data_IF_166690013891
#
_entry.id   IF_166690013891
#
_cell.length_a   1.000
_cell.length_b   1.000
_cell.length_c   1.000
_cell.angle_alpha   90.00
_cell.angle_beta   90.00
_cell.angle_gamma   90.00
#
_symmetry.space_group_name_H-M   'P 1'
#
loop_
_entity.id
_entity.type
_entity.pdbx_description
1 polymer ?
#
# COMPACT_ATOMS: atom_id res chain seq x y z
N UNK A 1 -4.43 46.62 -5.88
CA UNK A 1 -4.72 45.79 -6.03
C UNK A 1 -4.38 44.83 -4.91
N UNK A 2 -5.76 44.84 -4.24
CA UNK A 2 -5.04 43.70 -2.63
C UNK A 2 -5.21 42.51 -2.72
N UNK A 3 -4.20 41.57 -3.36
CA UNK A 3 -4.56 40.63 -2.93
C UNK A 3 -4.49 40.08 -1.67
N UNK A 4 -5.88 39.44 -1.33
CA UNK A 4 -6.44 38.80 -0.45
C UNK A 4 -6.29 37.34 -0.77
N UNK A 5 -4.82 36.61 0.38
CA UNK A 5 -4.81 35.63 0.57
C UNK A 5 -5.97 34.55 1.24
N UNK A 6 -6.33 33.75 0.57
CA UNK A 6 -7.62 33.24 0.92
C UNK A 6 -6.35 31.79 1.85
N UNK A 7 -6.42 31.99 3.32
CA UNK A 7 -5.54 31.41 4.57
C UNK A 7 -6.67 30.40 4.59
N UNK A 8 -5.87 28.81 4.43
CA UNK A 8 -6.86 27.80 4.30
C UNK A 8 -7.35 27.44 5.75
N UNK A 9 -8.44 26.21 5.67
CA UNK A 9 -8.67 25.78 6.78
C UNK A 9 -8.63 24.68 7.50
N UNK A 10 -8.39 24.33 8.60
CA UNK A 10 -8.23 23.07 9.57
C UNK A 10 -9.60 22.35 9.54
N UNK A 11 -9.48 20.93 9.02
CA UNK A 11 -10.35 19.89 8.59
C UNK A 11 -9.73 18.65 9.82
N UNK A 12 -10.45 18.49 10.95
CA UNK A 12 -9.95 16.76 11.83
C UNK A 12 -10.42 16.15 11.22
N UNK A 13 -10.05 14.73 11.35
CA UNK A 13 -10.63 14.03 10.69
C UNK A 13 -11.90 13.27 11.80
N UNK A 14 -11.50 13.38 12.79
CA UNK A 14 -12.46 12.91 13.94
C UNK A 14 -13.48 13.62 14.48
N UNK A 15 -14.15 14.88 13.28
CA UNK A 15 -14.89 15.52 14.03
C UNK A 15 -15.87 15.24 12.29
N UNK A 16 -15.04 14.25 11.52
CA UNK A 16 -16.04 13.31 10.25
C UNK A 16 -16.11 12.03 10.92
N UNK A 17 -16.12 11.51 12.27
CA UNK A 17 -16.32 10.34 12.95
C UNK A 17 -15.17 9.28 13.19
N UNK A 18 -13.55 9.77 12.26
CA UNK A 18 -12.52 8.35 12.14
C UNK A 18 -11.64 8.47 13.97
N UNK A 19 -11.83 7.72 14.49
CA UNK A 19 -11.41 7.28 15.45
C UNK A 19 -9.73 6.53 15.65
N UNK A 20 -9.09 7.11 16.15
CA UNK A 20 -7.83 5.90 16.48
C UNK A 20 -7.98 4.19 17.17
N UNK A 21 -7.64 3.43 17.09
CA UNK A 21 -7.63 2.01 17.85
C UNK A 21 -8.95 1.66 18.42
N UNK A 22 -10.17 1.81 17.27
CA UNK A 22 -11.65 1.33 17.86
C UNK A 22 -11.63 0.31 16.70
N UNK A 23 -11.02 -0.21 16.49
CA UNK A 23 -10.77 -1.29 15.26
C UNK A 23 -12.05 -1.37 14.15
N UNK A 24 -12.28 -0.12 13.93
CA UNK A 24 -13.72 0.48 13.19
C UNK A 24 -13.16 0.93 11.56
N UNK A 25 -13.63 0.76 10.65
CA UNK A 25 -12.94 1.11 9.45
C UNK A 25 -13.23 2.45 9.65
N UNK A 26 -12.08 3.73 8.97
CA UNK A 26 -12.71 5.15 9.12
C UNK A 26 -12.26 5.55 8.27
N UNK A 27 -12.44 4.99 6.71
CA UNK A 27 -12.09 5.11 5.13
C UNK A 27 -13.47 6.20 5.11
N UNK A 28 -14.33 5.83 5.37
CA UNK A 28 -15.70 7.16 4.80
C UNK A 28 -15.37 8.36 6.02
N UNK A 29 -15.09 8.27 7.10
CA UNK A 29 -14.98 9.52 7.80
C UNK A 29 -13.40 10.26 7.11
N UNK A 30 -12.35 9.53 6.82
CA UNK A 30 -11.39 10.35 6.01
C UNK A 30 -11.47 11.02 5.23
N UNK A 31 -12.25 10.22 3.82
CA UNK A 31 -12.46 10.53 3.16
C UNK A 31 -13.39 12.13 3.26
N UNK A 32 -14.38 12.18 3.65
CA UNK A 32 -15.61 13.15 3.90
C UNK A 32 -14.54 13.94 4.78
N UNK A 33 -13.90 14.14 5.26
CA UNK A 33 -12.48 15.55 5.97
C UNK A 33 -11.70 15.96 4.69
N UNK A 34 -11.53 15.06 3.76
CA UNK A 34 -10.54 15.60 3.04
C UNK A 34 -11.45 16.09 1.57
N UNK A 35 -12.61 15.57 1.13
CA UNK A 35 -13.63 15.91 0.31
C UNK A 35 -14.04 17.80 1.16
N UNK A 36 -14.32 17.53 2.06
CA UNK A 36 -14.84 19.06 2.90
C UNK A 36 -13.64 19.71 2.22
N UNK A 37 -12.57 19.66 3.08
CA UNK A 37 -11.29 20.08 2.57
C UNK A 37 -10.65 20.96 1.27
N UNK A 38 -10.88 19.36 0.28
CA UNK A 38 -11.04 20.19 -1.20
C UNK A 38 -12.10 21.02 -1.99
N UNK A 39 -13.48 21.15 -0.78
CA UNK A 39 -14.15 21.98 -1.39
C UNK A 39 -14.38 23.35 -0.71
N UNK A 40 -13.27 22.99 0.47
CA UNK A 40 -13.44 24.65 1.06
C UNK A 40 -12.35 25.71 -0.28
N UNK A 41 -11.59 24.73 -0.46
CA UNK A 41 -10.51 25.63 -1.43
C UNK A 41 -8.65 25.27 -1.34
N UNK A 42 -8.05 26.36 -1.53
CA UNK A 42 -6.58 26.13 -1.52
C UNK A 42 -6.11 26.41 -0.19
N UNK A 43 -4.85 25.34 0.09
CA UNK A 43 -4.45 25.95 1.00
C UNK A 43 -4.78 25.06 2.71
N UNK A 44 -5.72 24.55 2.11
CA UNK A 44 -6.61 23.82 3.32
C UNK A 44 -5.82 22.45 4.05
N UNK A 45 -5.52 22.65 5.24
CA UNK A 45 -5.33 20.87 6.21
C UNK A 45 -5.61 20.49 6.88
N UNK A 46 -5.99 18.88 6.38
CA UNK A 46 -6.53 17.93 6.66
C UNK A 46 -5.61 17.08 7.87
N UNK A 47 -6.23 17.10 8.90
CA UNK A 47 -5.38 17.09 10.87
C UNK A 47 -5.64 15.25 11.01
N UNK A 48 -4.62 14.40 10.63
CA UNK A 48 -5.43 13.22 11.70
C UNK A 48 -5.18 13.17 13.09
N UNK A 49 -6.07 11.86 13.61
CA UNK A 49 -5.60 11.85 15.19
C UNK A 49 -4.14 11.07 15.55
N UNK A 50 -4.05 10.81 16.85
CA UNK A 50 -2.69 9.95 17.18
C UNK A 50 -3.91 8.89 17.42
N UNK A 51 -2.66 8.03 16.95
CA UNK A 51 -3.13 6.64 16.66
C UNK A 51 -3.12 5.39 15.75
N UNK A 52 -3.77 4.82 15.65
CA UNK A 52 -3.97 3.73 14.42
C UNK A 52 -5.39 3.75 13.79
N UNK A 53 -5.80 4.36 12.58
CA UNK A 53 -6.77 4.38 11.39
C UNK A 53 -6.71 2.96 10.69
N UNK A 54 -7.89 2.56 10.73
CA UNK A 54 -8.27 0.84 9.85
C UNK A 54 -8.67 1.34 8.45
N UNK A 55 -8.42 1.20 7.62
CA UNK A 55 -8.71 1.40 6.46
C UNK A 55 -9.41 0.16 5.56
N UNK A 56 -10.32 0.45 5.08
CA UNK A 56 -10.83 -0.91 4.13
C UNK A 56 -10.94 -0.76 2.37
N UNK A 57 -10.56 0.96 2.38
CA UNK A 57 -10.89 1.37 0.58
C UNK A 57 -9.96 2.11 0.46
N UNK A 58 -9.44 2.54 -0.62
CA UNK A 58 -8.55 3.45 -1.38
C UNK A 58 -9.52 4.95 -0.91
N UNK A 59 -8.41 6.09 -0.10
CA UNK A 59 -8.72 7.16 0.08
C UNK A 59 -8.54 8.00 -1.64
N UNK A 60 -9.25 8.68 -1.67
CA UNK A 60 -9.07 9.16 -3.24
C UNK A 60 -9.03 10.99 -2.96
N UNK A 61 -8.18 11.41 -3.94
CA UNK A 61 -7.90 12.58 -3.81
C UNK A 61 -7.49 13.52 -4.58
N UNK A 62 -8.70 14.41 -5.19
CA UNK A 62 -8.71 14.63 -7.02
C UNK A 62 -8.92 16.25 -6.47
N UNK A 63 -8.34 16.69 -7.57
CA UNK A 63 -9.14 18.36 -7.89
C UNK A 63 -8.55 18.89 -7.24
N UNK A 64 -7.20 18.56 -5.90
CA UNK A 64 -6.77 19.27 -4.95
C UNK A 64 -5.66 20.29 -5.33
N UNK A 65 -5.97 22.01 -4.61
CA UNK A 65 -4.95 22.23 -4.72
C UNK A 65 -4.59 23.25 -3.57
N UNK A 66 -3.21 22.85 -3.45
CA UNK A 66 -2.34 23.36 -1.97
C UNK A 66 -2.78 22.35 -0.76
N UNK A 67 -3.46 21.72 -1.05
CA UNK A 67 -4.09 20.89 -0.15
C UNK A 67 -2.80 19.95 0.50
N UNK A 68 -2.92 20.17 2.18
CA UNK A 68 -1.55 19.52 3.33
C UNK A 68 -2.71 17.86 3.93
N UNK A 69 -1.96 17.21 3.98
CA UNK A 69 -2.65 16.25 4.70
C UNK A 69 -1.38 15.57 5.72
N UNK A 70 -1.68 15.96 7.03
CA UNK A 70 -0.83 15.67 8.17
C UNK A 70 -1.29 14.97 8.99
N UNK A 71 -0.35 13.95 9.67
CA UNK A 71 -0.52 13.24 10.72
C UNK A 71 0.04 14.01 12.15
N UNK A 72 0.48 13.32 13.58
CA UNK A 72 0.35 13.69 14.56
C UNK A 72 2.07 13.28 14.72
N UNK A 73 2.93 12.84 14.05
CA UNK A 73 3.98 11.85 13.50
C UNK A 73 4.12 10.74 13.00
N UNK A 74 5.58 10.66 12.40
CA UNK A 74 5.34 8.95 11.52
C UNK A 74 5.46 7.81 13.06
N UNK A 75 5.58 7.91 13.73
CA UNK A 75 5.67 7.07 15.19
C UNK A 75 3.82 7.22 15.80
N UNK A 76 3.41 8.15 15.38
CA UNK A 76 2.34 8.90 16.23
C UNK A 76 0.81 8.83 15.68
N UNK A 77 0.25 8.26 13.86
CA UNK A 77 -0.11 8.03 13.29
C UNK A 77 0.04 7.27 12.82
N UNK A 78 -0.86 6.35 12.37
CA UNK A 78 -0.79 4.76 11.82
C UNK A 78 -1.91 4.66 10.95
N UNK A 79 -1.61 4.61 9.18
CA UNK A 79 -2.94 3.87 8.55
C UNK A 79 -2.34 2.32 8.16
N UNK A 80 -3.60 1.92 8.34
CA UNK A 80 -3.62 0.73 8.02
C UNK A 80 -4.31 0.19 7.19
N UNK A 81 -4.01 -0.23 5.67
CA UNK A 81 -4.84 -1.04 4.78
C UNK A 81 -5.40 -2.45 5.72
N UNK A 82 -6.80 -2.84 5.49
CA UNK A 82 -6.84 -4.17 5.84
C UNK A 82 -7.51 -5.24 4.41
N UNK A 83 -7.42 -4.16 3.36
CA UNK A 83 -7.48 -5.06 2.22
C UNK A 83 -6.28 -4.47 1.04
N UNK A 84 -6.50 -5.69 0.01
CA UNK A 84 -5.60 -5.38 -0.84
C UNK A 84 -6.06 -3.70 -1.82
N UNK A 85 -5.31 -3.06 -1.08
CA UNK A 85 -5.93 -1.54 -1.46
C UNK A 85 -4.63 0.04 -1.83
N UNK A 86 -4.77 0.90 -2.62
CA UNK A 86 -3.65 1.64 -2.14
C UNK A 86 -4.12 2.39 -1.00
N UNK A 87 -3.62 2.65 -0.31
CA UNK A 87 -3.83 3.66 1.08
C UNK A 87 -4.57 5.25 0.28
N UNK A 88 -3.48 6.27 -0.59
CA UNK A 88 -3.93 7.04 -1.12
C UNK A 88 -3.86 6.57 -2.76
N UNK A 89 -5.01 7.37 -3.50
CA UNK A 89 -4.77 7.78 -4.69
C UNK A 89 -5.14 8.90 -5.38
N UNK A 90 -4.25 9.93 -5.79
CA UNK A 90 -3.81 11.30 -6.05
C UNK A 90 -4.29 11.52 -7.55
N UNK A 91 -5.26 12.29 -8.04
CA UNK A 91 -5.58 12.80 -9.47
C UNK A 91 -5.44 14.09 -9.76
N UNK A 92 -4.89 15.04 -10.66
CA UNK A 92 -5.00 16.52 -10.89
C UNK A 92 -4.94 17.29 -9.66
N UNK A 93 -3.66 16.89 -9.19
CA UNK A 93 -3.30 17.98 -7.79
C UNK A 93 -2.47 18.34 -8.05
N UNK A 94 -2.61 19.81 -7.89
CA UNK A 94 -1.19 21.07 -7.83
C UNK A 94 -0.99 21.02 -5.98
N UNK A 95 0.34 20.57 -5.88
CA UNK A 95 0.83 21.23 -4.64
C UNK A 95 0.71 20.37 -3.44
N UNK A 96 0.12 19.42 -3.57
CA UNK A 96 -0.63 17.95 -3.01
C UNK A 96 0.48 17.93 -1.61
N UNK A 97 0.37 17.52 -0.42
CA UNK A 97 1.61 17.86 0.21
C UNK A 97 1.05 16.48 1.32
N UNK A 98 1.63 14.98 1.71
CA UNK A 98 1.28 14.26 2.68
C UNK A 98 2.62 14.47 3.68
N UNK A 99 2.60 14.22 5.00
CA UNK A 99 3.46 13.90 5.85
C UNK A 99 2.99 13.62 7.19
N UNK A 100 3.85 13.40 8.00
CA UNK A 100 3.96 13.06 9.49
C UNK A 100 2.83 11.65 9.84
N UNK A 101 2.90 10.70 8.88
CA UNK A 101 2.38 9.87 9.42
C UNK A 101 3.27 8.40 8.83
N UNK A 102 2.71 7.29 9.21
CA UNK A 102 3.08 6.26 8.51
C UNK A 102 2.03 5.29 8.21
N UNK A 103 2.66 4.14 7.47
CA UNK A 103 1.09 3.55 6.44
C UNK A 103 2.25 2.58 6.91
N UNK A 104 0.78 1.11 6.51
CA UNK A 104 1.02 -0.23 6.64
C UNK A 104 0.09 -1.15 6.55
N UNK A 105 0.02 -2.36 6.10
CA UNK A 105 -1.03 -3.13 5.88
C UNK A 105 -1.08 -4.33 6.93
N UNK A 106 -1.99 -4.40 7.72
CA UNK A 106 -2.35 -6.14 8.13
C UNK A 106 -3.73 -6.82 7.25
N UNK A 107 -3.63 -7.64 6.55
CA UNK A 107 -2.59 -8.33 6.69
C UNK A 107 -1.46 -7.55 5.62
N UNK A 108 -0.73 -8.23 4.92
CA UNK A 108 0.77 -7.76 4.04
C UNK A 108 -0.15 -7.60 2.34
N UNK A 109 0.44 -6.52 2.13
CA UNK A 109 -0.42 -6.70 0.36
C UNK A 109 0.25 -7.51 -0.27
N UNK A 110 1.28 -8.35 -0.13
CA UNK A 110 2.04 -9.52 -0.74
C UNK A 110 2.45 -10.76 -0.33
N UNK A 111 2.53 -11.67 -0.52
CA UNK A 111 3.58 -12.67 -0.24
C UNK A 111 4.95 -12.56 -0.45
N UNK A 112 5.85 -12.76 0.77
CA UNK A 112 7.41 -13.03 0.65
C UNK A 112 7.63 -14.45 0.71
N UNK A 113 8.72 -14.74 0.16
CA UNK A 113 9.47 -16.68 1.02
C UNK A 113 10.87 -16.46 -0.05
N UNK A 114 11.29 -17.87 0.37
CA UNK A 114 12.44 -18.43 -0.31
C UNK A 114 11.82 -19.55 -1.44
N UNK A 115 12.69 -18.92 -2.72
CA UNK A 115 12.64 -20.13 -3.94
C UNK A 115 12.99 -21.16 -3.21
N UNK A 116 12.47 -22.43 -3.59
CA UNK A 116 12.68 -24.07 -3.20
C UNK A 116 12.86 -24.52 -4.19
N UNK A 117 11.96 -24.30 -5.68
CA UNK A 117 11.84 -25.26 -6.61
C UNK A 117 11.56 -23.96 -7.68
N UNK A 118 12.19 -24.24 -8.76
CA UNK A 118 11.93 -23.06 -10.17
C UNK A 118 11.89 -24.12 -11.55
N UNK A 119 11.36 -24.10 -12.48
CA UNK A 119 10.69 -24.27 -13.47
C UNK A 119 10.05 -23.45 -14.53
N UNK A 120 10.53 -24.17 -16.10
CA UNK A 120 10.03 -22.91 -17.26
C UNK A 120 8.58 -22.59 -16.70
N UNK A 121 7.65 -23.05 -16.14
CA UNK A 121 6.27 -23.02 -16.03
C UNK A 121 5.56 -22.78 -14.33
N UNK A 122 7.10 -22.46 -13.63
CA UNK A 122 6.50 -21.85 -12.21
C UNK A 122 7.51 -22.10 -11.13
N UNK A 123 7.51 -21.34 -10.37
CA UNK A 123 8.11 -21.05 -8.63
C UNK A 123 7.37 -21.81 -7.44
N UNK A 124 8.10 -22.81 -7.15
CA UNK A 124 7.72 -23.04 -5.66
C UNK A 124 8.73 -22.11 -4.46
N UNK A 125 7.36 -21.20 -3.66
CA UNK A 125 8.36 -20.57 -2.69
C UNK A 125 7.80 -21.07 -0.97
N UNK A 126 8.68 -21.24 -0.61
CA UNK A 126 8.77 -21.44 1.19
C UNK A 126 8.09 -19.96 1.34
N UNK A 127 6.90 -19.47 2.01
CA UNK A 127 6.49 -18.19 2.11
C UNK A 127 7.12 -18.04 3.89
N UNK A 128 7.76 -17.17 3.87
CA UNK A 128 8.49 -16.81 5.30
C UNK A 128 7.18 -15.67 6.23
N UNK A 129 7.06 -15.99 7.56
CA UNK A 129 6.43 -15.01 8.38
C UNK A 129 6.99 -13.80 8.41
N UNK A 130 6.22 -12.84 8.32
CA UNK A 130 4.69 -12.49 8.57
C UNK A 130 3.86 -12.86 7.61
N UNK A 131 4.62 -13.06 6.75
CA UNK A 131 3.74 -13.04 5.18
C UNK A 131 2.93 -14.67 5.66
N UNK A 132 2.01 -14.43 4.36
CA UNK A 132 1.38 -15.55 4.42
C UNK A 132 0.55 -16.22 2.81
N UNK A 133 0.52 -16.94 2.80
CA UNK A 133 0.01 -18.17 1.52
C UNK A 133 -1.29 -17.49 0.67
N UNK A 134 -1.32 -16.41 -0.18
CA UNK A 134 -2.46 -16.32 -0.33
C UNK A 134 -2.40 -16.98 -1.56
N UNK A 135 -3.83 -17.87 -2.03
CA UNK A 135 -3.51 -18.59 -2.72
C UNK A 135 -5.02 -18.41 -4.11
N UNK A 136 -5.44 -18.70 -4.97
CA UNK A 136 -5.80 -17.98 -5.90
C UNK A 136 -5.99 -16.90 -6.79
N UNK A 137 -4.29 -16.58 -6.69
CA UNK A 137 -4.28 -14.99 -6.95
C UNK A 137 -3.49 -15.03 -8.86
N UNK A 138 -3.64 -13.98 -9.51
CA UNK A 138 -2.73 -13.80 -10.06
C UNK A 138 -1.54 -13.54 -9.73
N UNK A 139 -0.31 -13.97 -10.06
CA UNK A 139 0.83 -12.90 -9.65
C UNK A 139 1.76 -12.55 -11.21
N UNK A 140 1.49 -10.91 -11.39
CA UNK A 140 2.00 -9.89 -12.07
C UNK A 140 3.58 -9.77 -11.86
N UNK A 141 4.23 -9.73 -10.79
CA UNK A 141 5.08 -9.24 -10.29
C UNK A 141 5.71 -10.21 -9.48
N UNK A 142 7.04 -10.31 -9.73
CA UNK A 142 7.96 -11.17 -9.00
C UNK A 142 9.46 -10.29 -8.83
N UNK A 143 9.59 -10.07 -7.79
CA UNK A 143 11.19 -9.04 -7.46
C UNK A 143 11.90 -9.90 -6.05
N UNK A 144 12.83 -9.99 -6.48
CA UNK A 144 13.84 -10.15 -5.56
C UNK A 144 13.96 -9.63 -5.00
N UNK A 145 14.26 -9.93 -3.63
CA UNK A 145 14.45 -9.45 -2.39
C UNK A 145 15.90 -9.54 -1.53
N UNK A 146 16.69 -8.27 -1.14
CA UNK A 146 18.23 -8.14 -0.53
C UNK A 146 17.81 -8.44 0.96
N UNK A 147 18.08 -9.71 1.37
CA UNK A 147 17.85 -10.15 2.97
C UNK A 147 18.94 -8.93 3.67
N UNK A 148 19.92 -8.87 3.46
CA UNK A 148 20.90 -7.90 3.73
C UNK A 148 20.55 -6.52 4.31
N UNK A 149 20.23 -6.05 3.04
CA UNK A 149 20.30 -4.68 3.16
C UNK A 149 18.50 -4.43 3.17
N UNK A 150 17.44 -5.31 3.30
CA UNK A 150 16.11 -5.12 3.74
C UNK A 150 15.15 -4.55 2.43
N UNK A 151 15.88 -4.81 1.53
CA UNK A 151 15.09 -3.84 0.02
C UNK A 151 15.37 -4.65 -1.06
N UNK A 152 14.21 -4.57 -1.52
CA UNK A 152 14.47 -4.97 -3.46
C UNK A 152 15.99 -5.08 -3.88
N UNK A 153 16.02 -6.03 -4.92
CA UNK A 153 17.36 -6.90 -5.01
C UNK A 153 17.66 -5.24 -5.82
N UNK A 154 19.08 -4.60 -6.04
CA UNK A 154 19.49 -3.66 -6.88
C UNK A 154 21.22 -4.24 -7.92
N UNK A 155 21.41 -3.34 -8.75
CA UNK A 155 22.38 -3.78 -9.58
C UNK A 155 22.31 -5.10 -10.76
N UNK A 156 23.84 -5.72 -10.73
CA UNK A 156 23.26 -6.91 -11.68
C UNK A 156 22.46 -8.21 -10.88
N UNK A 157 22.13 -8.43 -9.53
CA UNK A 157 21.10 -9.01 -8.76
C UNK A 157 20.07 -8.49 -9.10
N UNK A 158 19.33 -7.39 -9.59
CA UNK A 158 18.29 -6.96 -9.77
C UNK A 158 17.09 -8.08 -10.85
N UNK A 159 16.59 -8.34 -10.22
CA UNK A 159 15.43 -9.12 -10.96
C UNK A 159 14.20 -8.86 -10.40
N UNK A 160 13.53 -8.05 -11.87
CA UNK A 160 12.05 -7.75 -11.62
C UNK A 160 11.20 -8.28 -12.73
N UNK A 161 10.20 -9.48 -12.50
CA UNK A 161 9.85 -10.14 -13.51
C UNK A 161 8.39 -9.77 -13.56
N UNK A 162 8.42 -9.21 -14.52
CA UNK A 162 6.37 -8.64 -14.78
C UNK A 162 6.11 -9.95 -15.51
N UNK A 163 4.76 -10.42 -15.43
CA UNK A 163 4.03 -11.35 -16.15
C UNK A 163 2.36 -11.29 -16.29
N UNK A 164 2.23 -11.61 -17.48
CA UNK A 164 0.47 -11.91 -17.46
C UNK A 164 0.34 -13.49 -17.51
N UNK A 165 0.16 -14.03 -16.66
CA UNK A 165 0.21 -15.54 -16.54
C UNK A 165 -1.11 -15.47 -17.59
N UNK A 166 -1.00 -17.32 -17.55
CA UNK A 166 -1.92 -17.47 -18.68
C UNK A 166 -3.28 -17.42 -18.18
N UNK A 167 -4.78 -17.25 -18.56
CA UNK A 167 -6.10 -16.99 -17.84
C UNK A 167 -6.64 -17.94 -16.57
N UNK A 168 -5.87 -19.28 -16.73
CA UNK A 168 -6.18 -19.90 -15.96
C UNK A 168 -5.21 -20.54 -14.60
N UNK A 169 -4.18 -19.91 -14.68
CA UNK A 169 -2.63 -20.28 -14.08
C UNK A 169 -3.19 -18.87 -12.76
N UNK A 170 -3.56 -19.85 -11.38
CA UNK A 170 -3.53 -19.14 -9.88
C UNK A 170 -2.66 -19.71 -9.18
N UNK A 171 -2.08 -18.80 -8.21
CA UNK A 171 -1.01 -19.64 -6.74
C UNK A 171 -2.18 -20.74 -6.02
N UNK A 172 -1.21 -21.87 -6.11
CA UNK A 172 -1.87 -22.97 -5.26
C UNK A 172 -0.85 -23.29 -4.18
N UNK A 173 -1.51 -24.21 -3.30
CA UNK A 173 -0.48 -24.93 -2.31
C UNK A 173 -0.13 -25.96 -2.69
N UNK A 174 1.42 -26.00 -2.52
CA UNK A 174 1.68 -27.88 -2.52
C UNK A 174 1.93 -28.50 -1.34
N UNK A 175 1.97 -28.01 0.09
CA UNK A 175 2.25 -28.55 1.15
C UNK A 175 1.80 -26.82 1.70
N UNK A 176 1.84 -26.84 3.26
CA UNK A 176 2.03 -26.25 4.38
C UNK A 176 3.45 -25.42 3.93
N UNK A 177 2.98 -24.10 3.94
CA UNK A 177 3.77 -22.73 3.55
C UNK A 177 4.89 -22.76 2.21
N UNK A 178 4.48 -24.01 1.05
CA UNK A 178 5.10 -23.90 -0.23
C UNK A 178 3.75 -23.26 -0.92
N UNK A 179 4.15 -22.51 -1.22
CA UNK A 179 2.90 -21.43 -2.49
C UNK A 179 3.93 -21.76 -3.63
N UNK A 180 2.95 -22.31 -4.73
CA UNK A 180 3.01 -22.12 -6.27
C UNK A 180 2.83 -21.35 -7.08
N UNK A 181 3.86 -20.93 -7.53
CA UNK A 181 3.58 -19.19 -8.53
C UNK A 181 3.69 -19.67 -10.06
N UNK A 182 2.59 -19.68 -10.92
CA UNK A 182 2.54 -20.13 -12.25
C UNK A 182 3.50 -19.49 -12.75
N UNK A 183 3.87 -19.47 -13.70
CA UNK A 183 4.82 -18.50 -14.71
C UNK A 183 4.31 -18.56 -15.90
N UNK A 184 4.82 -17.28 -16.87
CA UNK A 184 4.14 -17.06 -18.05
C UNK A 184 5.38 -17.63 -19.03
N UNK A 185 6.96 -17.81 -18.38
CA UNK A 185 7.86 -17.57 -18.89
C UNK A 185 9.04 -18.20 -18.10
N UNK A 186 10.21 -18.65 -18.33
CA UNK A 186 11.62 -18.73 -17.24
C UNK A 186 11.50 -17.55 -16.75
N UNK A 187 11.88 -17.75 -15.32
CA UNK A 187 12.61 -16.35 -14.64
C UNK A 187 14.03 -16.61 -14.39
N UNK A 188 14.79 -15.43 -14.25
CA UNK A 188 15.89 -16.01 -13.59
C UNK A 188 16.36 -15.68 -11.81
N UNK A 189 15.24 -16.01 -11.05
CA UNK A 189 15.07 -16.52 -9.95
C UNK A 189 15.47 -18.32 -9.78
N UNK A 190 16.61 -17.96 -8.89
CA UNK A 190 17.15 -19.69 -8.67
C UNK A 190 16.90 -20.09 -7.24
N UNK A 191 16.73 -21.19 -7.10
CA UNK A 191 16.52 -21.84 -5.68
C UNK A 191 17.83 -21.26 -4.66
N UNK A 192 16.75 -21.08 -3.33
CA UNK A 192 17.37 -20.32 -2.67
C UNK A 192 17.45 -18.87 -2.76
N UNK A 193 16.67 -18.08 -3.86
CA UNK A 193 17.01 -16.32 -3.88
C UNK A 193 15.77 -15.92 -2.72
N UNK A 194 15.40 -15.03 -2.78
CA UNK A 194 14.75 -14.72 -1.83
C UNK A 194 13.60 -13.38 -2.39
#
# INVERSE_FOLDING_TARGET
>A
MTCLSIQGEKFFVSEFGAYSNDNIDDTQSIQAAIDKGISYGSGSIIIFVHGTCNLSSTISITNASNLTIIGQGISKTLLIGTTRMFIFFAQYCDGLKIASLSIDFDPYPFTAGYVVNATNTYLDIRVQPPHRADIDQRVLGLIRYDPIEMRPAFGPNTYNFYQVPPNYANTSLIRTNILRIPLASLTGLNIGDA
#
